data_IF_808127515857
#
_entry.id   IF_808127515857
#
_cell.length_a   1.000
_cell.length_b   1.000
_cell.length_c   1.000
_cell.angle_alpha   90.00
_cell.angle_beta   90.00
_cell.angle_gamma   90.00
#
_symmetry.space_group_name_H-M   'P 1'
#
loop_
_entity.id
_entity.type
_entity.pdbx_description
1 polymer ?
#
# COMPACT_ATOMS: atom_id res chain seq x y z
N UNK A 1 4.23 6.76 -11.07
CA UNK A 1 2.82 7.05 -10.70
C UNK A 1 1.95 7.26 -11.55
N UNK A 2 0.86 6.96 -12.15
CA UNK A 2 -0.29 7.28 -13.22
C UNK A 2 0.28 9.19 -13.68
N UNK A 3 -0.17 9.94 -12.60
CA UNK A 3 0.30 11.47 -12.77
C UNK A 3 1.52 11.40 -13.62
N UNK A 4 2.48 11.03 -13.19
CA UNK A 4 3.36 11.61 -13.70
C UNK A 4 3.94 10.73 -15.13
N UNK A 5 2.90 9.60 -15.57
CA UNK A 5 3.08 9.46 -17.12
C UNK A 5 2.32 10.16 -17.62
N UNK A 6 1.38 10.79 -16.98
CA UNK A 6 -0.23 11.88 -18.30
C UNK A 6 0.53 13.08 -18.26
N UNK A 7 1.76 13.71 -17.33
CA UNK A 7 2.55 14.66 -17.33
C UNK A 7 3.44 14.96 -18.15
N UNK A 8 4.00 13.69 -18.59
CA UNK A 8 5.16 13.16 -19.56
C UNK A 8 4.16 13.18 -21.02
N UNK A 9 3.09 12.33 -20.97
CA UNK A 9 1.92 12.58 -22.19
C UNK A 9 1.81 13.76 -22.98
N UNK A 10 1.33 14.69 -21.69
CA UNK A 10 0.49 16.29 -22.31
C UNK A 10 2.12 17.18 -22.31
N UNK A 11 3.19 16.66 -22.20
CA UNK A 11 4.33 17.48 -22.65
C UNK A 11 4.86 17.33 -23.92
N UNK A 12 4.29 15.59 -24.44
CA UNK A 12 5.00 15.20 -25.35
C UNK A 12 6.08 14.54 -25.16
N UNK A 13 6.60 14.66 -24.20
CA UNK A 13 8.17 14.16 -23.54
C UNK A 13 7.70 12.64 -24.09
N UNK A 14 6.55 11.53 -23.67
CA UNK A 14 6.67 10.26 -23.68
C UNK A 14 5.41 10.12 -25.12
N UNK A 15 5.87 9.26 -25.79
CA UNK A 15 4.74 8.70 -26.89
C UNK A 15 4.31 7.13 -26.74
N UNK A 16 3.09 6.71 -26.73
CA UNK A 16 2.42 5.35 -26.57
C UNK A 16 2.48 4.64 -27.90
N UNK A 17 2.64 5.29 -28.83
CA UNK A 17 2.42 4.92 -30.39
C UNK A 17 2.59 3.13 -30.63
N UNK A 18 4.31 3.11 -29.94
CA UNK A 18 5.06 2.09 -30.37
C UNK A 18 5.20 1.05 -28.91
N UNK A 19 4.27 1.03 -27.97
CA UNK A 19 4.17 0.57 -26.93
C UNK A 19 3.68 -0.83 -27.12
N UNK A 20 3.94 -2.44 -26.82
CA UNK A 20 3.44 -3.53 -27.24
C UNK A 20 2.81 -4.18 -25.83
N UNK A 21 3.24 -3.80 -24.74
CA UNK A 21 2.72 -3.96 -23.06
C UNK A 21 2.52 -2.81 -22.54
N UNK A 22 1.56 -2.79 -21.65
CA UNK A 22 1.21 -2.31 -20.58
C UNK A 22 0.81 -3.22 -19.29
N UNK A 23 1.45 -2.43 -17.86
CA UNK A 23 1.46 -3.27 -16.62
C UNK A 23 1.42 -2.22 -15.83
N UNK A 24 0.06 -2.61 -15.35
CA UNK A 24 -0.12 -1.97 -13.72
C UNK A 24 0.49 -2.72 -12.62
N UNK A 25 1.16 -2.32 -11.86
CA UNK A 25 1.78 -2.65 -10.52
C UNK A 25 1.07 -2.14 -9.39
N UNK A 26 0.78 -3.28 -8.53
CA UNK A 26 0.10 -2.54 -7.32
C UNK A 26 -1.35 -1.97 -7.71
N UNK A 27 -1.90 -2.16 -8.26
CA UNK A 27 -3.28 -1.58 -8.80
C UNK A 27 -4.28 -1.13 -7.77
N UNK A 28 -4.74 -2.34 -6.95
CA UNK A 28 -5.28 -1.72 -5.64
C UNK A 28 -4.79 -0.48 -4.97
N UNK A 29 -3.62 -0.55 -4.80
CA UNK A 29 -2.83 0.78 -4.61
C UNK A 29 -3.19 2.17 -5.45
N UNK A 30 -3.04 2.01 -6.47
CA UNK A 30 -3.09 3.40 -7.46
C UNK A 30 -4.75 3.82 -7.46
N UNK A 31 -5.65 2.89 -7.26
CA UNK A 31 -7.02 3.17 -7.01
C UNK A 31 -7.53 3.56 -5.51
N UNK A 32 -6.65 2.95 -4.25
CA UNK A 32 -6.98 3.82 -3.00
C UNK A 32 -6.55 4.89 -3.17
N UNK A 33 -5.56 5.41 -3.75
CA UNK A 33 -4.81 6.59 -4.06
C UNK A 33 -5.61 7.88 -5.04
N UNK A 34 -6.51 6.82 -5.34
CA UNK A 34 -7.65 8.42 -6.40
C UNK A 34 -6.92 7.99 -7.73
N UNK A 35 -5.60 7.20 -8.38
CA UNK A 35 -5.13 7.66 -9.68
C UNK A 35 -6.16 6.98 -10.40
N UNK A 36 -7.26 6.85 -10.41
CA UNK A 36 -8.18 6.08 -11.34
C UNK A 36 -8.59 7.05 -12.71
N UNK A 37 -8.98 8.27 -12.14
CA UNK A 37 -8.48 9.52 -13.39
C UNK A 37 -7.62 9.77 -14.39
N UNK A 38 -6.76 9.54 -13.92
CA UNK A 38 -5.20 9.97 -14.42
C UNK A 38 -4.90 8.57 -15.60
N UNK A 39 -5.16 7.39 -14.54
CA UNK A 39 -5.48 5.95 -15.73
C UNK A 39 -6.55 5.81 -16.86
N UNK A 40 -7.28 6.51 -16.70
CA UNK A 40 -8.69 6.93 -17.55
C UNK A 40 -8.52 7.78 -18.67
N UNK A 41 -7.01 8.64 -18.56
CA UNK A 41 -6.93 9.70 -19.60
C UNK A 41 -5.73 9.24 -19.90
N UNK A 42 -4.93 8.43 -19.12
CA UNK A 42 -3.58 7.47 -20.13
C UNK A 42 -4.28 6.59 -20.89
N UNK A 43 -5.49 6.27 -20.79
CA UNK A 43 -6.04 5.15 -21.84
C UNK A 43 -5.94 5.63 -23.24
N UNK A 44 -6.43 6.95 -23.11
CA UNK A 44 -6.51 7.91 -24.63
C UNK A 44 -5.64 7.94 -25.31
N UNK A 45 -4.25 8.07 -24.81
CA UNK A 45 -3.44 7.98 -25.54
C UNK A 45 -2.52 6.36 -26.17
N UNK A 46 -3.24 5.36 -25.35
CA UNK A 46 -2.90 4.23 -26.19
C UNK A 46 -3.42 3.68 -27.42
N UNK A 47 -2.57 3.09 -27.93
CA UNK A 47 -2.68 2.76 -29.85
C UNK A 47 -3.80 2.26 -30.06
N UNK A 48 -4.35 1.82 -30.69
CA UNK A 48 -5.52 1.68 -31.18
C UNK A 48 -5.70 0.06 -31.58
N UNK A 49 -4.27 -0.91 -31.61
CA UNK A 49 -4.06 -2.13 -32.22
C UNK A 49 -3.78 -2.82 -30.77
N UNK A 50 -4.32 -3.79 -31.04
CA UNK A 50 -4.35 -4.53 -29.88
C UNK A 50 -2.75 -4.36 -29.04
N UNK A 51 -2.84 -4.37 -27.75
CA UNK A 51 -1.52 -4.25 -27.09
C UNK A 51 -1.52 -5.77 -25.76
N UNK A 52 -0.53 -6.13 -24.93
CA UNK A 52 -0.72 -7.21 -24.34
C UNK A 52 -0.66 -6.42 -22.99
N UNK A 53 -2.13 -6.85 -21.88
CA UNK A 53 -2.12 -5.76 -20.90
C UNK A 53 -1.81 -6.66 -19.31
N UNK A 54 -1.06 -6.56 -18.45
CA UNK A 54 -1.23 -7.19 -17.09
C UNK A 54 -1.48 -6.55 -16.15
N UNK A 55 -2.11 -6.92 -15.07
CA UNK A 55 -2.80 -6.47 -13.85
C UNK A 55 -1.97 -7.14 -12.68
N UNK A 56 -1.05 -6.82 -11.58
CA UNK A 56 -0.56 -7.07 -10.76
C UNK A 56 -1.54 -6.28 -9.34
N UNK A 57 -1.58 -7.51 -8.56
CA UNK A 57 -2.47 -6.73 -7.26
C UNK A 57 -2.66 -7.77 -6.18
N UNK A 58 -2.09 -6.75 -5.01
CA UNK A 58 -2.23 -7.69 -3.74
C UNK A 58 -3.55 -8.54 -3.09
N UNK A 59 -4.55 -7.56 -4.02
CA UNK A 59 -6.02 -7.86 -3.38
C UNK A 59 -6.84 -7.21 -5.02
N UNK A 60 -7.97 -8.39 -5.22
CA UNK A 60 -8.54 -8.31 -6.16
C UNK A 60 -10.29 -7.79 -5.61
N UNK A 61 -10.49 -6.73 -5.06
CA UNK A 61 -11.86 -6.42 -5.07
C UNK A 61 -12.68 -6.01 -5.88
N UNK A 62 -14.01 -5.64 -6.28
CA UNK A 62 -14.44 -5.27 -7.51
C UNK A 62 -14.00 -4.62 -8.13
N UNK A 63 -13.70 -3.47 -7.14
CA UNK A 63 -13.19 -2.12 -8.26
C UNK A 63 -11.94 -2.32 -8.97
N UNK A 64 -10.94 -3.45 -8.22
CA UNK A 64 -9.54 -3.95 -9.31
C UNK A 64 -9.85 -4.44 -10.66
N UNK A 65 -11.15 -5.66 -10.19
CA UNK A 65 -11.53 -6.23 -11.19
C UNK A 65 -12.49 -5.71 -12.40
N UNK A 66 -13.27 -4.88 -11.94
CA UNK A 66 -13.35 -3.51 -13.16
C UNK A 66 -12.52 -2.67 -13.84
N UNK A 67 -11.35 -2.59 -13.10
CA UNK A 67 -10.45 -1.84 -13.55
C UNK A 67 -10.09 -2.75 -14.78
N UNK A 68 -9.85 -3.85 -14.38
CA UNK A 68 -8.98 -5.00 -14.98
C UNK A 68 -9.82 -5.38 -16.26
N UNK A 69 -11.51 -4.91 -16.60
CA UNK A 69 -12.00 -5.38 -17.75
C UNK A 69 -11.80 -4.06 -18.26
N UNK A 70 -11.35 -2.77 -17.97
CA UNK A 70 -11.38 -1.67 -18.83
C UNK A 70 -10.06 -1.46 -19.60
N UNK A 71 -8.77 -2.58 -18.98
CA UNK A 71 -7.95 -1.99 -19.64
C UNK A 71 -7.45 -3.34 -20.59
N UNK A 72 -7.90 -4.17 -20.03
CA UNK A 72 -7.22 -5.97 -20.77
C UNK A 72 -8.60 -6.19 -21.43
N UNK A 73 -8.30 -6.67 -22.58
CA UNK A 73 -8.86 -7.04 -23.31
C UNK A 73 -9.54 -9.09 -22.69
N UNK A 74 -10.43 -9.34 -22.42
CA UNK A 74 -11.02 -10.75 -21.96
C UNK A 74 -9.82 -10.94 -21.13
N UNK A 75 -9.86 -10.49 -19.78
CA UNK A 75 -9.02 -10.88 -18.55
C UNK A 75 -8.73 -12.25 -18.00
N UNK A 76 -7.54 -12.98 -18.36
CA UNK A 76 -7.83 -14.26 -17.17
C UNK A 76 -7.27 -13.55 -15.99
N UNK A 77 -7.68 -14.74 -15.04
CA UNK A 77 -7.73 -14.42 -13.69
C UNK A 77 -6.81 -15.36 -13.01
N UNK A 78 -5.59 -14.88 -12.83
CA UNK A 78 -4.48 -15.67 -12.10
C UNK A 78 -4.36 -15.63 -10.54
N UNK A 79 -4.70 -16.39 -9.64
CA UNK A 79 -4.32 -16.31 -8.22
C UNK A 79 -2.90 -17.44 -7.69
N UNK A 80 -2.10 -16.32 -6.96
CA UNK A 80 -1.06 -17.01 -6.84
C UNK A 80 -1.39 -18.04 -4.88
N UNK A 81 -2.24 -16.87 -4.60
CA UNK A 81 -2.99 -16.74 -2.71
C UNK A 81 -3.42 -18.41 -2.95
N UNK A 82 -3.27 -18.85 -2.05
CA UNK A 82 -4.26 -20.47 -1.99
C UNK A 82 -5.57 -19.89 -0.87
N UNK A 83 -7.14 -19.86 -1.19
CA UNK A 83 -7.99 -19.37 -0.43
C UNK A 83 -7.67 -18.70 0.73
N UNK A 84 -7.09 -19.08 1.44
CA UNK A 84 -7.18 -17.95 2.69
C UNK A 84 -5.78 -16.92 2.63
N UNK A 85 -7.30 -15.22 2.82
CA UNK A 85 -7.00 -14.32 3.17
C UNK A 85 -6.50 -14.05 4.36
N UNK A 86 -6.25 -15.36 5.50
CA UNK A 86 -6.23 -14.75 6.70
C UNK A 86 -5.00 -15.89 6.74
N UNK A 87 -3.60 -15.95 7.51
CA UNK A 87 -2.24 -16.89 7.82
C UNK A 87 -3.42 -16.96 8.33
N UNK A 88 -2.98 -18.83 9.09
CA UNK A 88 -3.76 -19.87 9.80
C UNK A 88 -2.61 -19.40 11.14
N UNK A 89 -1.69 -19.19 11.09
CA UNK A 89 -1.18 -18.99 12.37
C UNK A 89 -1.57 -17.51 13.05
N UNK A 90 -2.08 -16.68 12.71
CA UNK A 90 -2.43 -14.97 13.01
C UNK A 90 -3.40 -15.18 14.01
N UNK A 91 -3.48 -14.97 15.32
CA UNK A 91 -4.71 -14.60 16.07
C UNK A 91 -4.78 -12.67 15.94
N UNK A 92 -6.05 -12.99 15.55
CA UNK A 92 -6.97 -11.61 15.53
C UNK A 92 -7.68 -10.77 16.48
N UNK A 93 -6.94 -9.85 17.69
CA UNK A 93 -7.77 -9.38 18.86
C UNK A 93 -8.32 -8.00 18.64
N UNK A 94 -9.28 -8.15 19.29
CA UNK A 94 -10.02 -6.62 19.41
C UNK A 94 -10.13 -6.04 20.41
N UNK A 95 -9.42 -4.72 20.74
CA UNK A 95 -9.51 -3.99 21.86
C UNK A 95 -10.21 -2.45 22.03
N UNK A 96 -11.49 -2.49 22.71
CA UNK A 96 -12.26 -1.54 22.77
C UNK A 96 -12.19 -0.41 24.03
N UNK A 97 -12.01 0.61 23.70
CA UNK A 97 -11.19 1.71 24.38
C UNK A 97 -12.70 3.10 24.70
N UNK A 98 -13.64 2.45 25.57
CA UNK A 98 -14.50 3.72 25.01
C UNK A 98 -14.22 4.87 26.04
N UNK A 99 -14.53 5.72 25.74
CA UNK A 99 -13.67 7.21 26.55
C UNK A 99 -12.10 7.19 27.37
N UNK A 100 -11.63 6.39 26.69
CA UNK A 100 -10.05 5.98 26.91
C UNK A 100 -9.31 6.44 25.94
N UNK A 101 -7.89 7.66 26.63
CA UNK A 101 -7.19 7.83 25.56
C UNK A 101 -6.40 6.92 25.09
N UNK A 102 -6.33 6.47 23.50
CA UNK A 102 -6.04 5.71 22.72
C UNK A 102 -3.62 5.80 22.83
N UNK A 103 -3.23 6.48 23.52
CA UNK A 103 -2.21 5.76 23.87
C UNK A 103 -2.24 5.05 25.23
N UNK A 104 -2.75 5.28 26.24
CA UNK A 104 -2.78 4.83 27.48
C UNK A 104 -3.58 3.25 27.01
N UNK A 105 -4.16 3.18 26.09
CA UNK A 105 -4.67 1.84 25.47
C UNK A 105 -3.63 1.22 25.20
N UNK A 106 -2.84 1.54 24.33
CA UNK A 106 -1.58 0.95 23.38
C UNK A 106 -0.70 0.66 24.55
N UNK A 107 -0.42 1.18 25.98
CA UNK A 107 0.43 0.97 26.78
C UNK A 107 0.25 -0.34 27.60
N UNK A 108 -1.30 -0.15 27.67
CA UNK A 108 -1.55 -1.36 28.34
C UNK A 108 -1.52 -2.62 27.97
N UNK A 109 -2.06 -2.60 26.31
CA UNK A 109 -2.28 -3.30 25.39
C UNK A 109 -0.56 -4.29 25.22
N UNK A 110 0.76 -2.93 25.09
CA UNK A 110 1.97 -3.73 25.36
C UNK A 110 2.26 -4.52 26.48
N UNK A 111 1.99 -3.86 27.44
CA UNK A 111 2.62 -4.23 29.25
C UNK A 111 1.50 -5.87 28.95
N UNK A 112 0.64 -5.92 28.49
CA UNK A 112 -0.63 -6.97 29.02
C UNK A 112 -0.07 -8.60 28.27
N UNK A 113 0.25 -7.78 26.67
CA UNK A 113 0.77 -8.83 25.36
C UNK A 113 1.97 -9.55 25.97
N UNK A 114 2.95 -8.44 26.29
CA UNK A 114 4.14 -8.38 26.47
C UNK A 114 4.87 -9.20 24.98
N UNK A 115 5.20 -8.81 23.64
CA UNK A 115 5.29 -9.00 22.85
C UNK A 115 6.68 -8.91 23.23
N UNK A 116 7.49 -10.08 22.36
CA UNK A 116 9.13 -9.78 21.79
C UNK A 116 9.37 -9.15 20.81
N UNK A 117 8.54 -8.41 20.19
CA UNK A 117 8.75 -7.38 18.92
C UNK A 117 7.37 -6.74 18.79
N UNK A 118 7.36 -5.39 18.14
CA UNK A 118 5.81 -5.23 17.73
C UNK A 118 5.62 -3.78 16.85
N UNK A 119 4.89 -4.23 15.93
CA UNK A 119 5.19 -2.50 14.55
C UNK A 119 3.47 -2.59 14.98
N UNK A 120 3.68 -1.00 15.38
CA UNK A 120 2.42 -0.43 15.05
C UNK A 120 2.35 0.44 13.77
N UNK A 121 1.09 0.37 13.10
CA UNK A 121 0.68 1.37 12.60
C UNK A 121 -0.25 2.58 12.45
N UNK A 122 0.62 3.89 12.30
CA UNK A 122 -0.32 4.75 12.13
C UNK A 122 -0.41 5.79 10.93
N UNK A 123 -1.84 6.58 10.61
CA UNK A 123 -2.60 7.25 9.85
C UNK A 123 -1.46 8.53 9.46
N UNK A 124 -0.70 8.88 10.41
CA UNK A 124 0.22 9.80 9.95
C UNK A 124 1.65 10.02 10.60
N UNK A 125 2.51 10.57 9.26
CA UNK A 125 3.92 10.86 10.60
C UNK A 125 4.39 11.44 11.57
N UNK A 126 3.09 12.55 12.21
CA UNK A 126 2.93 13.00 13.47
C UNK A 126 3.11 12.21 14.37
N UNK A 127 1.85 11.17 14.41
CA UNK A 127 1.67 10.08 15.02
C UNK A 127 2.50 9.27 15.68
N UNK A 128 3.44 8.81 14.10
CA UNK A 128 4.51 7.91 14.26
C UNK A 128 5.55 8.69 15.00
N UNK A 129 6.02 9.64 14.93
CA UNK A 129 6.84 10.96 16.10
C UNK A 129 6.37 10.77 16.93
N UNK A 130 5.28 10.99 17.51
CA UNK A 130 4.48 11.28 18.73
C UNK A 130 4.81 10.00 19.44
N UNK A 131 4.62 8.92 18.90
CA UNK A 131 4.36 7.51 19.66
C UNK A 131 5.54 6.92 19.83
N UNK A 132 6.71 7.05 19.25
CA UNK A 132 8.25 6.83 19.21
C UNK A 132 8.43 7.73 20.88
N UNK A 133 8.24 8.87 20.81
CA UNK A 133 8.89 9.46 22.20
C UNK A 133 7.85 8.54 22.92
N UNK A 134 6.67 8.67 23.15
CA UNK A 134 5.72 7.99 24.04
C UNK A 134 6.15 7.32 24.68
N UNK A 135 6.65 5.69 23.68
CA UNK A 135 6.92 4.29 23.71
C UNK A 135 8.29 4.62 24.10
N UNK A 136 9.50 5.14 24.02
CA UNK A 136 10.84 5.40 24.78
C UNK A 136 10.37 5.98 26.05
N UNK A 137 9.68 6.97 26.43
CA UNK A 137 9.61 7.27 27.84
C UNK A 137 8.64 6.21 28.88
N UNK A 138 8.52 5.09 28.59
CA UNK A 138 7.52 4.04 29.02
C UNK A 138 9.00 2.81 28.96
N UNK A 139 10.01 3.37 28.42
CA UNK A 139 10.95 2.73 28.18
C UNK A 139 11.45 1.56 27.34
N UNK A 140 10.39 1.59 26.48
CA UNK A 140 10.46 0.67 25.11
C UNK A 140 11.48 1.27 24.39
N UNK A 141 12.30 0.15 23.68
CA UNK A 141 13.23 0.52 21.82
C UNK A 141 12.32 1.05 21.63
N UNK A 142 12.00 1.96 21.10
CA UNK A 142 11.47 2.39 19.99
C UNK A 142 11.58 3.11 18.70
N UNK A 143 11.92 2.74 17.71
CA UNK A 143 11.93 3.10 16.12
C UNK A 143 10.76 3.85 15.88
N UNK A 144 11.24 4.87 14.84
CA UNK A 144 10.25 5.21 14.07
C UNK A 144 10.21 4.84 12.33
N UNK A 145 9.11 4.49 11.50
CA UNK A 145 9.18 4.11 10.28
C UNK A 145 8.65 4.97 9.41
N UNK A 146 9.20 5.94 8.71
CA UNK A 146 8.27 6.99 7.73
C UNK A 146 9.07 7.06 6.30
N UNK A 147 7.92 7.70 5.14
CA UNK A 147 8.47 7.65 3.95
C UNK A 147 9.78 8.67 3.80
N UNK A 148 9.93 9.69 5.19
CA UNK A 148 10.93 11.09 5.16
C UNK A 148 12.62 10.32 5.90
N UNK A 149 12.74 8.84 6.14
CA UNK A 149 13.90 8.08 6.60
C UNK A 149 14.60 7.96 5.09
N UNK A 150 15.72 8.06 4.74
CA UNK A 150 16.77 8.01 3.52
C UNK A 150 16.49 6.36 3.34
N UNK A 151 16.39 5.55 2.76
CA UNK A 151 16.24 4.20 2.28
C UNK A 151 17.16 3.34 3.24
N UNK A 152 18.45 3.38 3.45
CA UNK A 152 19.49 3.29 4.13
C UNK A 152 18.74 2.49 5.56
N UNK A 153 18.34 3.56 5.81
CA UNK A 153 17.78 3.91 7.07
C UNK A 153 16.74 3.04 7.68
N UNK A 154 15.81 3.20 6.72
CA UNK A 154 14.40 2.21 7.15
C UNK A 154 14.92 0.45 7.08
N UNK A 155 15.99 0.41 5.96
CA UNK A 155 16.43 -1.14 6.23
C UNK A 155 17.12 -1.55 7.62
N UNK A 156 17.75 -0.80 7.96
CA UNK A 156 18.00 -1.03 9.08
C UNK A 156 17.25 -1.03 10.55
N UNK A 157 16.27 -0.34 10.33
CA UNK A 157 15.31 -0.06 11.18
C UNK A 157 14.27 -1.40 11.25
N UNK A 158 13.85 -2.15 10.25
CA UNK A 158 13.55 -3.16 9.77
C UNK A 158 14.08 -4.52 9.96
N UNK A 159 15.34 -4.47 10.12
CA UNK A 159 16.21 -5.63 10.57
C UNK A 159 15.96 -5.70 12.12
N UNK A 160 15.78 -4.91 12.76
CA UNK A 160 16.06 -4.69 14.32
C UNK A 160 14.50 -5.10 14.61
N UNK A 161 13.91 -5.37 14.09
CA UNK A 161 11.73 -5.96 14.28
C UNK A 161 12.17 -7.72 14.17
#
# INVERSE_FOLDING_TARGET
TPGRVLDHLLKGTLVLDQIRMLIFDEADRMLSMGFYPDMKEIQRYLPRRAINACMFSATFPTYVIHLAHEFIREPEFISLSSDHVHVTNTEHIFYTSPGMDKDRALIRIIELENPASAIIFCNTKQRVHYLSIVLQRFGYDADELTSDLPQKHRKKVLERV
#
